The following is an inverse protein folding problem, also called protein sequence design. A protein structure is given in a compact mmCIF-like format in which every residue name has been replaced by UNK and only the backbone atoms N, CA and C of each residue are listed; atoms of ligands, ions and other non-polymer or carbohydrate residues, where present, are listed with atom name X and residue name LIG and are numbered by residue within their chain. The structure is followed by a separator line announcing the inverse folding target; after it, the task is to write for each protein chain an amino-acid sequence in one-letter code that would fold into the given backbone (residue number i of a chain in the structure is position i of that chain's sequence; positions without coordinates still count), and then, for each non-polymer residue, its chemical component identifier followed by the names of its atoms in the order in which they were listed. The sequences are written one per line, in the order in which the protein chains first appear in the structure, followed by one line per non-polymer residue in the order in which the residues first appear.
data_IF_402000499451
#
_entry.id   IF_402000499451
#
_cell.length_a   1.000
_cell.length_b   1.000
_cell.length_c   1.000
_cell.angle_alpha   90.00
_cell.angle_beta   90.00
_cell.angle_gamma   90.00
#
_symmetry.space_group_name_H-M   'P 1'
#
loop_
_entity.id
_entity.type
_entity.pdbx_description
1 polymer ?
#
# COMPACT_ATOMS: atom_id res chain seq x y z
N UNK A 1 -75.95 20.28 -40.26
CA UNK A 1 -77.13 18.88 -40.70
C UNK A 1 -75.89 18.11 -40.34
N UNK A 2 -76.39 17.36 -39.31
CA UNK A 2 -76.66 16.14 -39.57
C UNK A 2 -75.12 15.21 -39.67
N UNK A 3 -74.65 13.87 -38.71
CA UNK A 3 -75.50 12.89 -37.87
C UNK A 3 -74.46 12.34 -37.20
N UNK A 4 -74.18 11.86 -36.04
CA UNK A 4 -74.72 11.44 -34.98
C UNK A 4 -74.27 9.62 -35.17
N UNK A 5 -73.33 8.94 -34.42
CA UNK A 5 -73.66 7.62 -34.10
C UNK A 5 -71.96 7.15 -33.57
N UNK A 6 -72.28 7.18 -32.16
CA UNK A 6 -72.48 6.22 -30.97
C UNK A 6 -72.34 5.00 -31.41
N UNK A 7 -71.87 4.21 -31.15
CA UNK A 7 -71.44 1.97 -30.34
C UNK A 7 -70.19 2.49 -29.69
N UNK A 8 -70.10 2.51 -28.84
CA UNK A 8 -70.28 1.04 -27.65
C UNK A 8 -68.90 0.53 -27.31
N UNK A 9 -68.88 0.77 -26.02
CA UNK A 9 -68.60 -0.42 -25.04
C UNK A 9 -68.22 -1.82 -24.67
N UNK A 10 -66.73 -1.88 -24.89
CA UNK A 10 -66.09 -3.18 -24.57
C UNK A 10 -65.19 -3.65 -23.63
N UNK A 11 -65.19 -3.87 -22.55
CA UNK A 11 -64.33 -4.12 -20.86
C UNK A 11 -63.08 -4.71 -21.12
N UNK A 12 -62.34 -4.69 -20.68
CA UNK A 12 -61.28 -4.74 -20.99
C UNK A 12 -60.77 -5.45 -19.19
N UNK A 13 -60.91 -6.20 -18.86
CA UNK A 13 -60.44 -6.83 -17.87
C UNK A 13 -59.25 -6.74 -17.53
N UNK A 14 -59.30 -6.01 -16.06
CA UNK A 14 -57.62 -5.66 -15.41
C UNK A 14 -57.24 -6.90 -14.85
N UNK A 15 -56.33 -7.71 -15.26
CA UNK A 15 -55.32 -8.72 -14.49
C UNK A 15 -54.54 -7.88 -13.84
N UNK A 16 -54.82 -7.53 -12.27
CA UNK A 16 -54.06 -7.07 -11.52
C UNK A 16 -52.99 -8.66 -10.73
N UNK A 17 -51.96 -8.77 -11.27
CA UNK A 17 -50.61 -9.18 -10.82
C UNK A 17 -50.52 -8.88 -9.83
N UNK A 18 -50.81 -8.96 -8.51
CA UNK A 18 -50.60 -8.74 -7.38
C UNK A 18 -49.16 -9.44 -6.98
N UNK A 19 -47.39 -9.50 -7.65
CA UNK A 19 -46.63 -9.89 -6.96
C UNK A 19 -46.74 -9.69 -5.64
N UNK A 20 -46.61 -10.17 -4.68
CA UNK A 20 -46.58 -10.45 -3.17
C UNK A 20 -45.05 -11.03 -3.11
N UNK A 21 -43.75 -10.16 -3.46
CA UNK A 21 -42.56 -9.67 -2.93
C UNK A 21 -42.44 -10.50 -1.65
N UNK A 22 -42.57 -11.46 -1.26
CA UNK A 22 -42.13 -12.11 0.45
C UNK A 22 -41.15 -11.67 0.95
N UNK A 23 -40.67 -11.23 2.12
CA UNK A 23 -39.91 -10.40 2.73
C UNK A 23 -38.63 -11.42 3.07
N UNK A 24 -38.26 -12.52 2.82
CA UNK A 24 -37.49 -13.57 2.55
C UNK A 24 -36.36 -12.69 1.71
N UNK A 25 -36.94 -12.41 0.40
CA UNK A 25 -36.14 -11.73 -0.59
C UNK A 25 -35.31 -10.64 -0.31
N UNK A 26 -35.74 -9.77 0.41
CA UNK A 26 -35.53 -8.74 1.22
C UNK A 26 -34.16 -8.93 1.92
N UNK A 27 -34.03 -10.03 2.21
CA UNK A 27 -32.55 -10.20 3.77
C UNK A 27 -31.71 -11.02 3.16
N UNK A 28 -31.89 -11.46 1.86
CA UNK A 28 -30.58 -11.76 1.20
C UNK A 28 -29.76 -11.00 0.35
N UNK A 29 -30.07 -9.74 0.46
CA UNK A 29 -29.36 -8.31 -0.67
C UNK A 29 -28.79 -8.08 0.33
N UNK A 30 -28.73 -7.64 1.74
CA UNK A 30 -28.58 -6.78 2.51
C UNK A 30 -27.06 -7.28 3.29
N UNK A 31 -26.87 -8.74 3.31
CA UNK A 31 -25.60 -9.18 3.48
C UNK A 31 -24.28 -9.22 2.38
N UNK A 32 -24.50 -9.10 1.51
CA UNK A 32 -23.23 -8.91 -0.01
C UNK A 32 -22.78 -7.58 0.38
N UNK A 33 -22.48 -6.32 1.27
CA UNK A 33 -22.61 -5.12 1.15
C UNK A 33 -21.60 -5.02 2.38
N UNK A 34 -21.56 -5.92 3.28
CA UNK A 34 -20.01 -6.33 4.18
C UNK A 34 -18.88 -6.85 3.85
N UNK A 35 -18.13 -6.62 3.40
CA UNK A 35 -16.71 -7.35 3.03
C UNK A 35 -16.01 -6.88 1.74
N UNK A 36 -16.04 -5.23 1.26
CA UNK A 36 -15.54 -4.70 0.40
C UNK A 36 -14.11 -4.03 1.65
N UNK A 37 -12.97 -5.06 1.64
CA UNK A 37 -11.64 -4.48 2.01
C UNK A 37 -11.63 -2.89 1.91
N UNK A 38 -11.84 -1.94 2.42
CA UNK A 38 -11.71 -0.66 1.63
C UNK A 38 -9.85 -0.73 2.05
N UNK A 39 -8.81 -0.60 0.83
CA UNK A 39 -7.71 -0.06 1.06
C UNK A 39 -7.73 1.03 1.49
N UNK A 40 -7.36 2.08 2.36
CA UNK A 40 -7.27 2.86 2.79
C UNK A 40 -6.05 3.43 1.95
N UNK A 41 -6.17 4.66 0.84
CA UNK A 41 -5.19 5.04 0.37
C UNK A 41 -4.58 6.32 1.25
N UNK A 42 -3.25 6.41 1.42
CA UNK A 42 -2.36 7.30 2.24
C UNK A 42 -3.24 8.65 1.44
N UNK A 43 -3.02 9.47 2.54
CA UNK A 43 -3.43 11.18 2.72
C UNK A 43 -2.31 11.85 2.41
N UNK A 44 -2.04 12.71 1.77
CA UNK A 44 -0.74 13.10 1.67
C UNK A 44 -0.98 14.74 2.00
N UNK A 45 -0.03 14.88 3.54
CA UNK A 45 0.01 16.55 3.76
C UNK A 45 0.72 17.33 3.57
N UNK A 46 -0.31 18.58 3.29
CA UNK A 46 1.60 19.22 2.56
C UNK A 46 1.62 20.03 3.93
N UNK A 47 1.14 20.24 4.87
CA UNK A 47 1.79 20.89 6.64
C UNK A 47 1.64 19.82 7.69
N UNK A 48 2.82 19.08 8.41
CA UNK A 48 2.90 18.51 9.48
C UNK A 48 2.53 19.64 10.75
N UNK A 49 1.34 19.67 11.44
CA UNK A 49 1.59 20.34 12.54
C UNK A 49 2.17 19.62 14.03
N UNK A 50 2.88 19.74 15.05
CA UNK A 50 3.39 18.76 16.07
C UNK A 50 2.53 18.69 16.72
N UNK A 51 2.17 17.25 17.20
CA UNK A 51 1.34 16.61 18.08
C UNK A 51 1.69 16.52 19.66
N UNK A 52 1.20 16.48 20.53
CA UNK A 52 1.71 16.07 21.50
C UNK A 52 1.85 14.52 21.78
N UNK A 53 2.98 14.65 22.71
CA UNK A 53 3.76 12.93 22.90
C UNK A 53 3.26 12.72 24.50
N UNK A 54 2.16 11.61 24.04
CA UNK A 54 1.69 10.26 25.01
C UNK A 54 1.86 9.41 24.84
N UNK A 55 3.11 8.35 25.07
CA UNK A 55 3.63 6.95 24.87
C UNK A 55 2.48 6.48 25.65
N UNK A 56 2.54 5.15 24.86
CA UNK A 56 1.51 4.13 25.51
C UNK A 56 1.82 2.93 25.78
N UNK A 57 1.31 2.23 26.82
CA UNK A 57 2.16 0.42 26.72
C UNK A 57 1.08 -0.13 25.34
N UNK A 58 0.21 0.18 25.32
CA UNK A 58 -1.39 -0.29 24.37
C UNK A 58 -0.60 -0.73 23.09
N UNK A 59 0.36 0.50 22.45
CA UNK A 59 0.76 0.60 21.08
C UNK A 59 1.69 0.44 20.92
N UNK A 60 2.42 -0.97 19.98
CA UNK A 60 3.74 -0.93 19.87
C UNK A 60 4.32 -0.97 18.15
N UNK A 61 5.34 -0.66 18.00
CA UNK A 61 5.79 -1.30 16.50
C UNK A 61 6.35 -2.29 16.80
N UNK A 62 6.06 -3.41 16.14
CA UNK A 62 6.47 -4.62 15.73
C UNK A 62 7.78 -5.00 14.93
N UNK A 63 7.48 -4.56 13.74
CA UNK A 63 8.68 -4.52 12.78
C UNK A 63 8.33 -3.63 11.32
N UNK A 64 9.68 -3.17 10.97
CA UNK A 64 9.73 -2.03 9.85
C UNK A 64 10.38 -2.95 8.93
N UNK A 65 9.66 -2.76 7.89
CA UNK A 65 10.68 -3.24 6.66
C UNK A 65 10.77 -1.78 5.72
N UNK A 66 11.95 -1.73 5.24
CA UNK A 66 12.27 -1.33 3.92
C UNK A 66 12.85 -1.34 2.87
N UNK A 67 12.28 -1.10 2.13
CA UNK A 67 13.04 -1.66 0.44
C UNK A 67 12.87 -0.19 -0.49
N UNK A 68 14.08 -0.39 -1.00
CA UNK A 68 14.65 0.86 -2.25
C UNK A 68 14.44 0.21 -3.66
N UNK A 69 13.52 0.68 -4.35
CA UNK A 69 13.75 0.79 -5.69
C UNK A 69 14.24 1.33 -6.73
N UNK A 70 15.43 0.79 -7.03
CA UNK A 70 16.19 1.39 -8.32
C UNK A 70 16.27 1.21 -9.50
N UNK A 71 16.22 1.79 -10.71
CA UNK A 71 16.26 1.47 -12.22
C UNK A 71 17.90 0.33 -12.07
N UNK A 72 18.42 0.65 -11.47
CA UNK A 72 19.71 -0.36 -11.40
C UNK A 72 19.76 -1.33 -10.65
N UNK A 73 19.82 -2.66 -11.49
CA UNK A 73 19.44 -3.90 -9.97
C UNK A 73 20.85 -3.73 -9.01
N UNK A 74 20.45 -4.41 -8.06
CA UNK A 74 21.08 -4.18 -6.42
C UNK A 74 23.06 -4.81 -7.41
N UNK A 75 23.90 -4.05 -7.20
CA UNK A 75 25.45 -4.46 -7.38
C UNK A 75 25.47 -6.05 -6.51
N UNK A 76 25.35 -7.06 -7.46
CA UNK A 76 25.95 -8.48 -6.85
C UNK A 76 27.23 -8.31 -5.83
N UNK A 77 27.54 -8.63 -4.92
CA UNK A 77 28.00 -8.20 -3.36
C UNK A 77 29.48 -8.83 -4.09
N UNK A 78 30.63 -8.20 -4.45
CA UNK A 78 31.94 -8.31 -4.53
C UNK A 78 32.11 -9.78 -3.95
N UNK A 79 32.00 -9.97 -3.14
CA UNK A 79 32.33 -11.57 -2.94
C UNK A 79 31.78 -12.68 -3.60
N UNK A 80 31.22 -12.79 -4.39
CA UNK A 80 30.31 -13.29 -5.32
C UNK A 80 31.24 -13.67 -6.51
N UNK A 81 31.99 -12.51 -7.01
CA UNK A 81 33.12 -12.66 -8.03
C UNK A 81 34.62 -13.31 -7.52
N UNK A 82 34.76 -12.86 -6.38
CA UNK A 82 35.84 -13.77 -5.63
C UNK A 82 36.16 -15.30 -6.34
N UNK A 83 34.79 -15.95 -6.03
CA UNK A 83 34.59 -17.39 -5.54
C UNK A 83 34.50 -17.71 -7.24
N UNK A 84 34.53 -16.89 -7.97
CA UNK A 84 34.76 -17.66 -9.50
C UNK A 84 35.73 -17.53 -10.26
N UNK A 85 36.97 -16.26 -9.37
CA UNK A 85 38.22 -16.45 -10.11
C UNK A 85 39.07 -17.46 -9.74
N UNK A 86 38.38 -18.76 -8.69
CA UNK A 86 39.56 -20.02 -8.14
C UNK A 86 39.04 -21.02 -8.73
N UNK A 87 38.60 -21.19 -9.66
CA UNK A 87 38.03 -22.43 -11.00
C UNK A 87 39.83 -22.57 -11.79
N UNK A 88 40.58 -23.05 -11.55
CA UNK A 88 41.83 -23.69 -12.68
C UNK A 88 41.11 -23.73 -13.83
N UNK A 89 42.60 -22.92 -14.58
CA UNK A 89 42.02 -22.82 -16.53
C UNK A 89 42.60 -23.94 -16.67
N UNK A 90 41.22 -24.92 -17.01
CA UNK A 90 41.48 -26.16 -18.21
C UNK A 90 40.49 -26.98 -18.49
N UNK A 91 38.79 -26.42 -18.33
CA UNK A 91 37.45 -27.00 -18.81
C UNK A 91 37.20 -26.27 -19.82
N UNK A 92 37.54 -26.47 -21.12
CA UNK A 92 36.96 -25.75 -22.12
C UNK A 92 35.24 -26.60 -21.83
N UNK A 93 34.02 -25.58 -21.94
CA UNK A 93 33.49 -25.85 -22.07
C UNK A 93 32.04 -24.52 -21.89
N UNK A 94 31.80 -24.12 -22.89
CA UNK A 94 31.11 -23.01 -23.69
C UNK A 94 29.46 -23.08 -22.59
N UNK A 95 29.18 -23.04 -21.79
CA UNK A 95 28.20 -22.98 -20.89
C UNK A 95 28.06 -21.29 -20.68
N UNK A 96 26.86 -20.75 -20.81
CA UNK A 96 26.87 -18.90 -20.54
C UNK A 96 26.61 -19.29 -18.82
N UNK A 97 28.09 -18.70 -18.27
CA UNK A 97 27.76 -18.61 -16.31
C UNK A 97 26.80 -17.87 -15.97
N UNK A 98 25.72 -19.06 -15.78
CA UNK A 98 24.53 -18.83 -14.80
C UNK A 98 25.21 -18.29 -13.27
N UNK A 99 25.05 -16.91 -13.53
CA UNK A 99 25.12 -16.16 -12.43
C UNK A 99 24.62 -16.90 -10.72
N UNK A 100 25.17 -18.13 -10.24
CA UNK A 100 24.62 -17.92 -8.94
C UNK A 100 24.62 -16.91 -8.24
N UNK A 101 23.18 -16.94 -7.60
CA UNK A 101 22.87 -15.77 -6.50
C UNK A 101 22.80 -16.53 -5.22
N UNK A 102 23.41 -15.65 -4.13
CA UNK A 102 23.62 -16.00 -3.27
C UNK A 102 22.60 -16.11 -2.53
N UNK A 103 22.37 -16.79 -1.05
CA UNK A 103 21.09 -16.67 -0.35
C UNK A 103 20.82 -15.67 0.07
N UNK A 104 21.35 -14.62 0.10
CA UNK A 104 21.54 -13.20 0.66
C UNK A 104 20.69 -12.18 -0.37
N UNK A 105 20.83 -12.84 -1.71
CA UNK A 105 20.76 -11.76 -3.30
C UNK A 105 19.17 -12.90 -3.42
N UNK A 106 18.36 -13.61 -2.75
CA UNK A 106 17.27 -14.06 -3.63
C UNK A 106 16.29 -13.52 -2.76
N UNK A 107 16.37 -13.00 -1.58
CA UNK A 107 15.14 -12.04 -1.02
C UNK A 107 15.19 -10.99 -1.64
N UNK A 108 16.01 -10.01 -2.48
CA UNK A 108 16.24 -8.49 -2.66
C UNK A 108 15.59 -8.65 -4.48
N UNK A 109 16.30 -10.24 -4.55
CA UNK A 109 15.59 -10.27 -6.27
C UNK A 109 14.25 -10.37 -6.13
N UNK A 110 13.52 -11.33 -5.36
CA UNK A 110 12.35 -11.53 -5.23
C UNK A 110 11.47 -10.78 -5.06
N UNK A 111 11.43 -9.24 -3.73
CA UNK A 111 10.90 -8.48 -4.15
C UNK A 111 10.78 -7.37 -4.94
N UNK A 112 12.28 -6.99 -5.67
CA UNK A 112 11.97 -6.44 -7.32
C UNK A 112 11.30 -7.35 -7.67
N UNK A 113 11.20 -8.12 -8.43
CA UNK A 113 10.63 -8.85 -9.08
C UNK A 113 8.77 -8.81 -9.05
N UNK A 114 8.59 -8.77 -7.83
CA UNK A 114 7.18 -8.49 -6.92
C UNK A 114 6.90 -7.21 -7.28
N UNK A 115 7.38 -5.99 -7.03
CA UNK A 115 7.43 -4.49 -7.24
C UNK A 115 7.09 -3.96 -8.35
N UNK A 116 7.79 -4.73 -9.37
CA UNK A 116 8.14 -5.08 -10.70
C UNK A 116 6.79 -5.42 -11.60
N UNK A 117 5.96 -6.41 -10.65
CA UNK A 117 5.08 -7.01 -11.35
C UNK A 117 4.09 -6.42 -12.12
N UNK A 118 4.25 -7.11 -13.26
CA UNK A 118 2.92 -6.00 -14.67
C UNK A 118 3.64 -4.76 -15.12
N UNK A 119 4.54 -4.28 -14.85
CA UNK A 119 4.92 -3.22 -15.31
C UNK A 119 6.03 -3.73 -16.65
N UNK A 120 5.10 -2.96 -17.57
CA UNK A 120 5.80 -4.05 -18.83
C UNK A 120 6.57 -3.04 -19.48
N UNK A 121 6.67 -1.69 -19.18
CA UNK A 121 7.14 -0.56 -20.00
C UNK A 121 8.37 -0.35 -18.76
N UNK A 122 8.97 0.79 -19.61
CA UNK A 122 10.04 1.52 -19.17
C UNK A 122 9.35 2.45 -18.89
N UNK A 123 8.40 3.22 -18.54
CA UNK A 123 7.85 3.97 -18.13
C UNK A 123 6.89 3.40 -17.10
N UNK A 124 6.16 2.40 -17.26
CA UNK A 124 5.69 1.58 -15.84
C UNK A 124 6.48 1.48 -15.01
N UNK A 125 7.79 0.50 -15.22
CA UNK A 125 9.02 0.49 -13.97
C UNK A 125 9.50 2.25 -13.22
N UNK A 126 9.31 3.14 -14.29
CA UNK A 126 9.81 4.12 -13.52
C UNK A 126 9.01 4.85 -12.86
N UNK A 127 7.35 4.58 -12.95
CA UNK A 127 6.35 5.07 -12.40
C UNK A 127 6.57 4.15 -10.53
N UNK A 128 7.19 3.19 -10.77
CA UNK A 128 7.48 2.15 -9.45
C UNK A 128 8.77 2.27 -8.66
N UNK A 129 9.51 3.23 -9.10
CA UNK A 129 10.82 3.32 -8.62
C UNK A 129 10.87 4.36 -7.66
N UNK A 130 11.53 3.99 -6.26
CA UNK A 130 11.64 4.97 -5.06
C UNK A 130 11.78 3.78 -3.81
N UNK A 131 11.26 4.75 -2.54
CA UNK A 131 10.90 3.97 -1.31
C UNK A 131 9.56 3.46 -1.14
N UNK A 132 10.04 2.22 -0.34
CA UNK A 132 8.79 1.55 0.06
C UNK A 132 9.04 1.16 1.58
N UNK A 133 7.58 1.47 2.28
CA UNK A 133 7.56 1.45 4.01
C UNK A 133 6.56 0.58 4.73
N UNK A 134 6.75 -0.63 5.21
CA UNK A 134 6.09 -1.65 5.94
C UNK A 134 5.93 -1.30 7.04
N UNK A 135 5.05 -0.94 7.52
CA UNK A 135 5.03 -0.51 9.27
C UNK A 135 4.17 -1.54 9.73
N UNK A 136 4.53 -2.77 10.86
CA UNK A 136 4.29 -3.61 11.24
C UNK A 136 4.03 -3.00 13.02
N UNK A 137 2.86 -2.86 13.12
CA UNK A 137 2.18 -2.47 14.33
C UNK A 137 1.08 -3.03 15.09
N UNK A 138 0.79 -3.09 16.57
CA UNK A 138 0.12 -3.91 17.49
C UNK A 138 -0.67 -2.48 18.61
N UNK A 139 -2.17 -2.81 18.19
CA UNK A 139 -2.67 -2.28 19.22
C UNK A 139 -3.22 -3.41 20.42
N UNK A 140 -3.37 -3.06 21.35
CA UNK A 140 -3.80 -4.75 22.38
C UNK A 140 -5.08 -4.31 22.75
N UNK A 141 -5.77 -2.77 23.08
CA UNK A 141 -7.17 -2.69 22.87
C UNK A 141 -7.96 -1.94 21.51
N UNK A 142 -9.38 -2.03 21.42
CA UNK A 142 -9.70 -1.54 20.02
C UNK A 142 -9.59 -0.03 20.35
N UNK A 143 -9.14 0.31 19.46
CA UNK A 143 -9.07 2.68 19.06
C UNK A 143 -9.07 2.76 17.77
N UNK A 144 -9.17 3.60 17.88
CA UNK A 144 -9.24 4.79 16.75
C UNK A 144 -7.85 4.84 16.34
N UNK A 145 -7.05 4.51 15.17
CA UNK A 145 -5.67 4.89 15.14
C UNK A 145 -5.80 5.91 13.89
N UNK A 146 -4.69 6.60 13.91
CA UNK A 146 -4.21 7.28 12.36
C UNK A 146 -2.51 7.06 12.34
N UNK A 147 -1.80 5.99 11.55
CA UNK A 147 -0.67 5.91 11.02
C UNK A 147 -0.47 7.05 9.95
N UNK A 148 0.75 7.69 10.59
CA UNK A 148 1.28 9.26 9.58
C UNK A 148 3.05 8.85 9.56
N UNK A 149 3.33 8.83 8.60
CA UNK A 149 4.36 9.12 7.98
C UNK A 149 4.74 10.25 7.85
N UNK A 150 6.09 10.52 8.34
CA UNK A 150 6.97 12.08 8.02
C UNK A 150 7.91 11.58 7.46
N UNK A 151 8.79 11.98 6.29
CA UNK A 151 10.15 11.89 5.62
C UNK A 151 10.72 13.35 5.17
N UNK A 152 12.02 12.88 4.95
CA UNK A 152 12.93 14.14 4.35
C UNK A 152 13.55 13.52 3.04
N UNK A 153 12.73 14.11 1.89
CA UNK A 153 13.94 14.08 1.08
C UNK A 153 14.78 14.67 0.40
N UNK A 154 15.89 13.96 -0.39
CA UNK A 154 17.03 14.38 -0.48
C UNK A 154 17.37 16.12 -1.18
N UNK A 155 16.24 16.17 -2.55
CA UNK A 155 16.36 17.10 -2.41
C UNK A 155 15.72 18.84 -1.94
N UNK A 156 15.03 17.92 -1.65
CA UNK A 156 14.14 18.99 -0.55
C UNK A 156 14.54 19.51 1.17
N UNK A 157 15.72 18.74 1.57
CA UNK A 157 16.70 18.69 2.25
C UNK A 157 15.23 19.04 3.93
N UNK A 158 15.43 20.06 4.68
CA UNK A 158 14.87 19.93 5.59
C UNK A 158 13.51 20.28 5.58
N UNK A 159 12.49 20.35 4.68
CA UNK A 159 10.95 19.78 4.35
C UNK A 159 10.56 18.87 4.44
N UNK A 160 9.76 18.85 5.45
CA UNK A 160 9.13 17.50 6.15
C UNK A 160 7.76 16.84 5.42
N UNK A 161 7.66 16.07 4.49
CA UNK A 161 6.36 15.71 3.73
C UNK A 161 5.71 14.63 4.96
N UNK A 162 4.49 14.29 4.69
CA UNK A 162 3.71 13.44 5.36
C UNK A 162 2.39 12.64 4.83
N UNK A 163 2.70 11.23 5.17
CA UNK A 163 1.72 10.72 4.86
C UNK A 163 0.52 10.03 5.78
N UNK A 164 -0.91 10.02 5.49
CA UNK A 164 -1.63 9.21 6.93
C UNK A 164 -2.44 8.50 6.12
N UNK A 165 -2.65 7.02 6.90
CA UNK A 165 -3.85 6.58 6.86
C UNK A 165 -4.53 5.83 8.34
N UNK A 166 -6.04 6.26 7.94
CA UNK A 166 -6.43 6.01 9.41
C UNK A 166 -7.38 5.09 9.76
N UNK A 167 -7.47 3.91 10.63
CA UNK A 167 -7.99 3.19 11.13
C UNK A 167 -8.91 3.55 12.12
N UNK A 168 -10.20 2.88 11.85
CA UNK A 168 -11.19 2.56 12.47
C UNK A 168 -11.50 1.57 13.86
N UNK A 169 -11.45 1.91 15.02
CA UNK A 169 -12.04 -0.20 16.11
C UNK A 169 -10.60 -0.59 16.13
N UNK A 170 -9.37 -0.28 15.18
CA UNK A 170 -8.48 -1.65 15.46
C UNK A 170 -8.14 -2.44 16.66
N UNK A 171 -8.01 -3.67 16.67
CA UNK A 171 -7.37 -4.39 17.91
C UNK A 171 -6.23 -5.64 16.89
N UNK A 172 -5.39 -5.95 17.77
CA UNK A 172 -4.43 -6.61 17.19
C UNK A 172 -3.59 -5.81 16.42
N UNK A 173 -2.55 -7.21 15.41
CA UNK A 173 -1.45 -6.37 14.44
C UNK A 173 -1.91 -6.25 13.34
N UNK A 174 -1.62 -5.06 12.86
CA UNK A 174 -1.63 -4.33 11.43
C UNK A 174 -0.25 -4.19 10.97
N UNK A 175 -0.71 -4.55 9.24
CA UNK A 175 0.37 -3.74 8.33
C UNK A 175 -0.13 -2.63 8.11
N UNK A 176 0.39 -1.64 7.77
CA UNK A 176 0.64 -0.06 6.84
C UNK A 176 1.51 -0.10 5.92
N UNK A 177 1.59 0.17 4.51
CA UNK A 177 1.99 0.32 3.51
C UNK A 177 2.10 1.81 3.12
N UNK A 178 3.26 2.51 3.31
CA UNK A 178 3.32 3.88 2.09
C UNK A 178 4.51 3.54 1.17
N UNK A 179 4.39 4.43 0.75
CA UNK A 179 5.13 4.55 -0.84
C UNK A 179 5.28 5.81 -1.20
N UNK A 180 6.41 5.98 -1.50
CA UNK A 180 7.43 7.79 -1.73
C UNK A 180 8.20 6.91 -3.29
N UNK A 181 7.41 7.09 -4.39
CA UNK A 181 7.38 6.26 -5.54
C UNK A 181 7.40 6.98 -6.35
N UNK A 182 7.68 6.91 -8.15
CA UNK A 182 7.33 7.78 -9.21
C UNK A 182 7.31 9.09 -9.20
N UNK A 183 6.86 10.00 -9.98
CA UNK A 183 7.20 11.38 -9.71
C UNK A 183 8.04 11.75 -8.67
N UNK A 184 7.25 11.81 -7.46
CA UNK A 184 7.33 12.44 -5.84
C UNK A 184 9.26 11.74 -5.83
N UNK A 185 9.38 10.39 -6.28
CA UNK A 185 10.91 10.17 -5.95
C UNK A 185 12.07 10.83 -7.01
N UNK A 186 11.32 10.45 -8.69
CA UNK A 186 12.23 11.20 -9.42
C UNK A 186 12.25 12.95 -8.88
N UNK A 187 11.40 13.29 -8.80
CA UNK A 187 12.00 15.18 -8.61
C UNK A 187 12.45 15.05 -7.55
N UNK A 188 11.70 14.89 -6.23
CA UNK A 188 12.43 15.18 -4.98
C UNK A 188 13.43 13.99 -4.70
N UNK A 189 13.71 13.25 -5.14
CA UNK A 189 15.08 12.50 -4.59
C UNK A 189 14.40 10.99 -3.53
N UNK A 190 15.47 10.31 -3.30
CA UNK A 190 15.02 9.48 -1.71
C UNK A 190 14.86 9.79 -0.97
N UNK A 191 13.69 9.04 0.35
CA UNK A 191 14.05 9.78 1.33
C UNK A 191 14.90 9.25 2.41
N UNK A 192 15.86 10.28 2.45
CA UNK A 192 17.08 10.40 3.60
C UNK A 192 16.59 9.92 5.03
N UNK A 193 16.08 10.74 5.49
CA UNK A 193 15.10 10.50 7.02
C UNK A 193 13.48 10.32 7.03
N UNK A 194 13.24 9.76 8.20
CA UNK A 194 11.77 9.05 8.03
C UNK A 194 11.34 8.80 9.99
N UNK A 195 10.51 9.16 9.90
CA UNK A 195 9.53 8.31 11.09
C UNK A 195 8.27 8.57 11.27
N UNK A 196 7.82 7.24 11.82
CA UNK A 196 6.59 6.82 12.09
C UNK A 196 5.54 6.73 13.32
N UNK A 197 4.50 7.11 13.11
CA UNK A 197 3.51 7.41 14.33
C UNK A 197 2.35 7.19 14.38
N UNK A 198 2.11 6.54 15.20
CA UNK A 198 0.83 5.83 15.87
C UNK A 198 0.65 7.29 16.70
N UNK A 199 -0.87 7.87 16.06
CA UNK A 199 -1.90 8.93 16.65
C UNK A 199 -3.36 8.17 17.02
N UNK A 200 -3.30 8.51 18.27
CA UNK A 200 -4.90 8.24 18.64
C UNK A 200 -5.47 9.70 19.67
N UNK A 201 -6.51 10.05 19.26
CA UNK A 201 -7.25 11.03 19.89
C UNK A 201 -5.79 12.49 19.97
N UNK A 202 -5.87 12.66 18.93
CA UNK A 202 -4.51 13.17 18.26
C UNK A 202 -3.33 13.26 18.84
N UNK A 203 -2.77 12.70 19.90
CA UNK A 203 -1.40 12.31 20.54
C UNK A 203 -1.03 10.90 19.89
N UNK A 204 0.58 10.93 20.21
CA UNK A 204 1.00 10.35 19.59
C UNK A 204 1.18 9.60 20.35
N UNK A 205 1.15 7.87 20.21
CA UNK A 205 1.20 7.07 21.36
C UNK A 205 1.89 5.99 20.96
N UNK A 206 2.53 5.71 19.64
CA UNK A 206 3.83 5.13 19.75
C UNK A 206 4.84 5.91 18.45
N UNK A 207 6.10 5.68 18.67
CA UNK A 207 6.79 6.10 17.14
C UNK A 207 7.90 5.24 17.18
N UNK A 208 8.28 5.16 15.83
CA UNK A 208 9.40 4.25 15.14
C UNK A 208 10.18 5.21 14.01
N UNK A 209 11.62 5.85 14.54
CA UNK A 209 11.82 6.72 13.31
C UNK A 209 13.56 5.97 12.74
N UNK A 210 13.85 6.54 11.71
CA UNK A 210 14.93 6.47 11.22
C UNK A 210 16.28 7.32 12.17
N UNK A 211 17.53 6.30 12.11
CA UNK A 211 18.93 7.43 12.41
C UNK A 211 19.16 8.32 12.60
N UNK A 212 18.65 8.59 10.92
CA UNK A 212 18.77 9.92 10.85
C UNK A 212 18.11 11.17 11.06
N UNK A 213 16.91 10.42 11.87
CA UNK A 213 15.55 11.52 12.31
C UNK A 213 16.01 12.10 13.39
N UNK A 214 16.50 13.49 13.77
CA UNK A 214 16.27 13.79 14.81
C UNK A 214 15.20 15.90 14.99
#
# INVERSE_FOLDING_TARGET
MSHMSYIDMERVSRFHYGMRLTPAAVVLLTIATGLARTVEEPRILDKTAPLPVALSKDFEFRKTKLYFLSDKPPKQSERARQTTSALKPGASGTSPSQKTLTLQDVPITFERQYRLFGAVTQVDQRQRFGDYFDFFWRAKRPADVTVRLEYRQEKLHDHVQAQEISYQNVRGTRKTEFKVIGDDYLDDGRVIAWRCLLIENGRIVAENRSYMWE
#
